data_IF_206564728204
#
_entry.id   IF_206564728204
#
_cell.length_a   1.000
_cell.length_b   1.000
_cell.length_c   1.000
_cell.angle_alpha   90.00
_cell.angle_beta   90.00
_cell.angle_gamma   90.00
#
_symmetry.space_group_name_H-M   'P 1'
#
loop_
_entity.id
_entity.type
_entity.pdbx_description
1 polymer ?
#
# COMPACT_ATOMS: atom_id res chain seq x y z
N UNK A 1 9.49 -58.31 -53.29
CA UNK A 1 10.22 -59.51 -52.34
C UNK A 1 9.93 -59.13 -51.45
N UNK A 2 8.81 -58.55 -49.93
CA UNK A 2 7.35 -59.62 -50.21
C UNK A 2 6.78 -59.12 -48.83
N UNK A 3 5.36 -59.13 -49.29
CA UNK A 3 4.43 -59.59 -47.79
C UNK A 3 4.22 -58.15 -46.77
N UNK A 4 2.72 -57.34 -47.14
CA UNK A 4 1.78 -58.18 -46.22
C UNK A 4 1.86 -57.97 -45.01
N UNK A 5 1.09 -57.53 -43.96
CA UNK A 5 -0.26 -57.21 -43.81
C UNK A 5 -1.29 -56.31 -43.26
N UNK A 6 -2.67 -55.92 -43.32
CA UNK A 6 -3.50 -55.20 -42.57
C UNK A 6 -3.87 -55.78 -41.56
N UNK A 7 -4.88 -55.29 -40.32
CA UNK A 7 -5.88 -56.27 -39.66
C UNK A 7 -6.14 -54.91 -38.24
N UNK A 8 -7.43 -54.57 -38.50
CA UNK A 8 -8.76 -54.15 -37.68
C UNK A 8 -8.68 -54.06 -36.00
N UNK A 9 -9.84 -53.31 -35.50
CA UNK A 9 -10.97 -52.63 -35.88
C UNK A 9 -11.55 -52.69 -34.39
N UNK A 10 -11.67 -51.43 -34.02
CA UNK A 10 -13.28 -51.41 -33.04
C UNK A 10 -13.33 -51.82 -32.28
N UNK A 11 -13.70 -51.08 -30.14
CA UNK A 11 -15.37 -51.01 -30.37
C UNK A 11 -15.83 -50.05 -28.75
N UNK A 12 -16.27 -48.90 -29.10
CA UNK A 12 -17.12 -48.46 -28.36
C UNK A 12 -17.40 -49.10 -26.93
N UNK A 13 -17.91 -48.38 -25.40
CA UNK A 13 -19.60 -47.49 -24.63
C UNK A 13 -19.51 -46.38 -24.01
N UNK A 14 -20.06 -45.94 -24.37
CA UNK A 14 -21.01 -45.68 -23.35
C UNK A 14 -21.08 -45.02 -22.23
N UNK A 15 -21.58 -43.47 -22.68
CA UNK A 15 -22.02 -42.29 -21.37
C UNK A 15 -23.23 -42.62 -21.41
N UNK A 16 -24.16 -42.46 -19.71
CA UNK A 16 -25.65 -42.58 -19.49
C UNK A 16 -25.93 -41.78 -18.15
N UNK A 17 -26.54 -40.77 -18.55
CA UNK A 17 -27.80 -39.96 -17.75
C UNK A 17 -27.45 -39.28 -16.40
N UNK A 18 -28.06 -38.18 -16.19
CA UNK A 18 -28.00 -37.31 -15.51
C UNK A 18 -29.14 -37.30 -14.37
N UNK A 19 -29.44 -36.20 -13.60
CA UNK A 19 -29.41 -35.20 -13.00
C UNK A 19 -29.40 -34.68 -11.41
N UNK A 20 -29.90 -33.38 -10.56
CA UNK A 20 -28.83 -33.09 -10.45
C UNK A 20 -28.98 -32.34 -8.89
N UNK A 21 -28.78 -30.92 -8.32
CA UNK A 21 -27.97 -30.22 -7.76
C UNK A 21 -27.02 -29.96 -6.47
N UNK A 22 -25.65 -29.22 -6.49
CA UNK A 22 -25.95 -28.09 -5.33
C UNK A 22 -24.23 -27.82 -5.41
N UNK A 23 -24.44 -26.37 -5.83
CA UNK A 23 -23.50 -25.53 -6.06
C UNK A 23 -22.73 -25.18 -4.24
N UNK A 24 -21.93 -24.07 -4.12
CA UNK A 24 -20.84 -23.89 -4.36
C UNK A 24 -19.13 -23.99 -3.27
N UNK A 25 -17.86 -23.53 -3.05
CA UNK A 25 -17.43 -23.09 -5.18
C UNK A 25 -15.94 -23.34 -5.38
N UNK A 26 -15.54 -23.24 -6.34
CA UNK A 26 -14.29 -23.51 -6.90
C UNK A 26 -13.23 -22.57 -6.20
N UNK A 27 -12.31 -23.11 -6.74
CA UNK A 27 -10.56 -22.34 -7.12
C UNK A 27 -9.59 -22.21 -5.94
N UNK A 28 -9.10 -22.87 -5.36
CA UNK A 28 -7.57 -22.59 -5.49
C UNK A 28 -6.95 -23.00 -6.26
N UNK A 29 -6.32 -22.26 -7.32
CA UNK A 29 -5.37 -21.96 -7.90
C UNK A 29 -4.73 -21.03 -8.79
N UNK A 30 -4.08 -19.85 -7.76
CA UNK A 30 -3.74 -18.92 -8.10
C UNK A 30 -2.48 -19.64 -9.34
N UNK A 31 -2.52 -19.44 -10.98
CA UNK A 31 -1.38 -19.93 -11.87
C UNK A 31 -0.40 -18.78 -11.46
N UNK A 32 0.94 -18.86 -11.05
CA UNK A 32 2.14 -18.17 -11.22
C UNK A 32 2.28 -17.83 -13.14
N UNK A 33 2.46 -16.51 -12.98
CA UNK A 33 3.05 -15.82 -14.35
C UNK A 33 4.18 -15.23 -13.62
N UNK A 34 5.38 -15.66 -13.85
CA UNK A 34 6.74 -15.33 -14.19
C UNK A 34 7.20 -14.27 -14.68
N UNK A 35 6.88 -12.79 -14.25
CA UNK A 35 7.80 -11.84 -15.08
C UNK A 35 8.88 -11.39 -14.67
N UNK A 36 10.01 -10.74 -14.84
CA UNK A 36 11.11 -10.30 -14.41
C UNK A 36 10.86 -9.34 -14.02
N UNK A 37 11.01 -8.82 -12.34
CA UNK A 37 11.35 -7.92 -12.26
C UNK A 37 11.50 -8.34 -10.66
N UNK A 38 12.67 -7.39 -10.09
CA UNK A 38 13.73 -7.26 -8.76
C UNK A 38 11.96 -7.59 -8.10
N UNK A 39 11.84 -8.18 -6.87
CA UNK A 39 11.18 -9.39 -5.93
C UNK A 39 10.77 -7.54 -5.25
N UNK A 40 10.03 -6.81 -5.84
CA UNK A 40 9.61 -6.09 -4.44
C UNK A 40 8.59 -6.33 -3.38
N UNK A 41 9.38 -5.79 -2.17
CA UNK A 41 8.75 -6.81 -0.74
C UNK A 41 7.52 -5.17 -0.50
N UNK A 42 6.80 -5.96 0.33
CA UNK A 42 5.49 -5.49 0.86
C UNK A 42 6.14 -4.51 1.96
N UNK A 43 5.62 -3.22 1.64
CA UNK A 43 6.24 -1.88 3.00
C UNK A 43 5.15 -2.70 3.97
N UNK A 44 6.10 -2.04 5.17
CA UNK A 44 5.27 -2.14 6.61
C UNK A 44 4.32 -1.26 7.31
N UNK A 45 3.87 -1.39 7.88
CA UNK A 45 2.91 0.23 8.77
C UNK A 45 3.95 1.10 8.58
N UNK A 46 4.82 1.42 8.76
CA UNK A 46 5.20 2.82 8.47
C UNK A 46 6.11 2.78 6.98
N UNK A 47 5.49 2.59 5.98
CA UNK A 47 6.08 2.60 4.91
C UNK A 47 7.70 2.46 4.19
N UNK A 48 8.02 1.28 5.21
CA UNK A 48 9.60 0.98 4.74
C UNK A 48 10.10 -0.69 4.90
N UNK A 49 10.80 -1.03 6.06
CA UNK A 49 10.51 -2.74 5.73
C UNK A 49 10.98 -3.27 7.72
N UNK A 50 10.20 -4.42 7.95
CA UNK A 50 10.96 -5.16 9.08
C UNK A 50 12.32 -6.14 8.38
N UNK A 51 13.90 -5.63 8.95
CA UNK A 51 14.86 -6.86 8.82
C UNK A 51 15.06 -7.77 9.76
N UNK A 52 15.63 -8.53 9.73
CA UNK A 52 16.36 -9.04 10.92
C UNK A 52 17.08 -7.77 12.02
N UNK A 53 17.91 -7.16 11.46
CA UNK A 53 19.16 -6.12 12.68
C UNK A 53 18.15 -5.30 13.19
N UNK A 54 17.09 -4.57 12.37
CA UNK A 54 16.64 -3.48 11.87
C UNK A 54 15.18 -2.98 11.66
N UNK A 55 14.49 -2.23 11.66
CA UNK A 55 13.24 -1.69 11.39
C UNK A 55 13.28 0.16 10.34
N UNK A 56 12.77 0.16 10.21
CA UNK A 56 12.92 1.74 9.09
C UNK A 56 11.65 1.66 8.70
N UNK A 57 10.83 2.90 8.44
CA UNK A 57 9.84 3.51 8.29
C UNK A 57 9.90 5.17 7.46
N UNK A 58 8.74 5.57 6.69
CA UNK A 58 9.22 6.91 6.15
C UNK A 58 8.29 7.38 6.46
N UNK A 59 8.04 8.99 6.04
CA UNK A 59 7.08 9.71 5.29
C UNK A 59 7.24 10.25 4.23
N UNK A 60 6.97 11.43 3.59
CA UNK A 60 7.19 12.23 2.56
C UNK A 60 8.95 13.39 3.17
N UNK A 61 8.66 13.59 4.13
CA UNK A 61 9.02 13.88 4.71
C UNK A 61 10.93 13.62 5.68
N UNK A 62 10.40 12.17 5.86
CA UNK A 62 11.80 11.98 7.57
C UNK A 62 11.39 10.08 6.76
N UNK A 63 12.58 9.48 7.11
CA UNK A 63 13.30 8.61 7.39
C UNK A 63 13.22 8.07 9.15
N UNK A 64 12.77 6.90 9.56
CA UNK A 64 12.85 6.73 10.78
C UNK A 64 13.71 5.11 11.16
N UNK A 65 14.52 4.93 11.92
CA UNK A 65 14.93 3.59 11.78
C UNK A 65 15.26 3.15 13.28
N UNK A 66 14.78 2.14 13.72
CA UNK A 66 14.78 1.65 14.60
C UNK A 66 15.74 0.24 15.15
N UNK A 67 16.73 0.51 16.29
CA UNK A 67 17.82 -0.46 15.72
C UNK A 67 17.90 -1.26 17.23
N UNK A 68 17.55 -2.40 17.52
CA UNK A 68 16.89 -3.47 18.69
C UNK A 68 19.01 -3.23 18.93
N UNK A 69 19.30 -3.10 20.28
CA UNK A 69 20.44 -3.55 20.55
C UNK A 69 20.55 -4.20 22.21
N UNK A 70 21.73 -4.61 22.74
CA UNK A 70 21.70 -5.33 24.23
C UNK A 70 21.05 -4.75 25.13
N UNK A 71 20.65 -5.13 26.10
CA UNK A 71 20.15 -4.36 26.87
C UNK A 71 21.16 -3.98 27.90
N UNK A 72 20.84 -2.45 28.78
CA UNK A 72 22.11 -1.81 29.15
C UNK A 72 23.25 -1.29 28.34
N UNK A 73 23.16 -1.01 27.20
CA UNK A 73 23.86 -0.26 26.32
C UNK A 73 23.98 1.12 26.73
N UNK A 74 25.05 1.54 26.72
CA UNK A 74 25.40 3.07 26.86
C UNK A 74 25.75 3.59 25.26
N UNK A 75 25.17 5.07 25.23
CA UNK A 75 25.26 5.83 24.30
C UNK A 75 26.94 6.34 23.86
N UNK A 76 28.00 5.56 24.56
CA UNK A 76 29.06 5.75 24.39
C UNK A 76 29.91 4.64 23.37
N UNK A 77 28.76 3.64 23.96
CA UNK A 77 28.89 2.60 22.89
C UNK A 77 28.51 2.36 21.46
N UNK A 78 27.67 3.64 21.54
CA UNK A 78 26.77 3.39 19.81
C UNK A 78 27.87 4.55 18.95
N UNK A 79 28.47 3.80 17.32
CA UNK A 79 28.82 4.50 16.95
C UNK A 79 27.74 4.83 15.52
N UNK A 80 27.13 6.29 15.66
CA UNK A 80 26.28 6.61 14.48
C UNK A 80 27.00 7.74 13.87
N UNK A 81 27.52 7.60 12.70
CA UNK A 81 27.77 8.50 11.62
C UNK A 81 26.62 9.11 10.64
N UNK A 82 25.93 10.46 10.74
CA UNK A 82 25.14 10.62 9.82
C UNK A 82 25.51 11.67 8.63
N UNK A 83 25.79 11.59 7.41
CA UNK A 83 26.17 12.48 6.58
C UNK A 83 25.06 12.31 5.71
N UNK A 84 25.45 13.44 4.48
CA UNK A 84 24.44 13.57 3.57
C UNK A 84 23.88 12.64 2.89
N UNK A 85 24.78 11.48 2.46
CA UNK A 85 24.41 10.84 1.79
C UNK A 85 24.95 9.30 2.09
N UNK A 86 25.08 8.96 3.21
CA UNK A 86 25.34 7.61 4.06
C UNK A 86 25.26 7.80 5.96
N UNK A 87 24.69 6.59 5.53
CA UNK A 87 24.67 5.85 7.53
C UNK A 87 25.49 5.14 7.80
N UNK A 88 26.39 5.62 8.66
CA UNK A 88 27.10 4.27 9.62
C UNK A 88 26.40 4.17 11.08
N UNK A 89 25.76 3.23 11.21
CA UNK A 89 25.13 2.55 12.74
C UNK A 89 25.78 1.43 13.33
N UNK A 90 26.27 1.34 14.44
CA UNK A 90 26.65 0.08 14.87
C UNK A 90 27.24 -0.05 16.41
N UNK A 91 27.55 -1.06 16.83
CA UNK A 91 28.39 -0.72 18.41
C UNK A 91 29.61 -0.80 18.25
N UNK A 92 30.29 -0.33 19.00
CA UNK A 92 31.85 -0.28 19.05
C UNK A 92 32.42 -1.21 19.51
N UNK A 93 33.09 -1.63 18.92
CA UNK A 93 33.94 -3.13 19.51
C UNK A 93 33.66 -3.91 18.32
N UNK A 94 32.32 -4.11 18.18
CA UNK A 94 31.75 -4.96 17.02
C UNK A 94 32.42 -5.15 15.73
N UNK A 95 32.42 -6.29 15.23
CA UNK A 95 33.50 -6.57 14.10
C UNK A 95 32.57 -6.01 12.68
N UNK A 96 31.30 -6.11 12.72
CA UNK A 96 30.58 -5.51 11.81
C UNK A 96 29.48 -3.93 12.04
N UNK A 97 29.10 -3.73 11.34
CA UNK A 97 28.35 -2.08 11.44
C UNK A 97 27.05 -2.84 11.31
N UNK A 98 26.06 -2.43 11.90
CA UNK A 98 24.26 -2.92 11.49
C UNK A 98 24.41 -2.32 10.60
N UNK A 99 24.03 -1.03 10.13
CA UNK A 99 23.81 -0.03 8.90
C UNK A 99 25.43 0.55 8.63
N UNK A 100 25.72 -0.10 6.98
CA UNK A 100 26.88 0.75 6.52
C UNK A 100 26.87 0.74 5.15
N UNK A 101 26.56 1.86 4.63
CA UNK A 101 26.13 2.49 3.48
C UNK A 101 25.69 4.01 2.79
N UNK A 102 25.25 3.93 1.72
CA UNK A 102 25.16 4.52 0.41
C UNK A 102 23.44 5.19 1.14
N UNK A 103 22.80 6.42 1.47
CA UNK A 103 21.41 6.27 1.53
C UNK A 103 20.95 6.34 0.24
N UNK A 104 19.60 5.58 0.29
CA UNK A 104 18.97 5.69 -1.36
C UNK A 104 18.63 7.61 -1.72
N UNK A 105 18.74 8.59 -0.62
CA UNK A 105 18.51 10.01 -1.31
C UNK A 105 19.34 10.97 -0.31
N UNK A 106 19.76 12.22 -0.33
CA UNK A 106 20.13 12.94 0.47
C UNK A 106 19.29 13.03 1.38
N UNK A 107 19.88 13.29 2.82
CA UNK A 107 19.46 13.95 4.57
C UNK A 107 20.02 15.30 4.26
N UNK A 108 19.19 16.09 5.44
CA UNK A 108 19.54 16.97 5.90
C UNK A 108 20.18 17.22 7.16
N UNK A 109 21.19 16.67 6.98
CA UNK A 109 22.80 15.94 8.52
C UNK A 109 22.25 17.03 9.85
N UNK A 110 21.79 18.58 9.46
CA UNK A 110 21.12 19.20 10.71
C UNK A 110 20.60 19.22 11.06
N UNK A 111 19.39 18.49 10.90
CA UNK A 111 17.79 18.36 11.24
C UNK A 111 17.56 16.72 11.27
N UNK A 112 18.55 15.73 11.17
CA UNK A 112 19.04 14.53 11.21
C UNK A 112 19.48 14.09 12.48
N UNK A 113 18.51 13.06 13.58
CA UNK A 113 19.38 12.74 15.06
C UNK A 113 19.06 11.61 15.12
N UNK A 114 19.87 10.92 16.25
CA UNK A 114 19.81 9.96 17.00
C UNK A 114 19.45 10.25 18.59
N UNK A 115 18.77 8.82 18.98
CA UNK A 115 18.72 8.93 20.45
C UNK A 115 18.54 7.46 21.02
N UNK A 116 19.27 7.16 22.12
CA UNK A 116 19.49 5.46 22.78
C UNK A 116 18.20 5.81 23.57
N UNK A 117 17.08 4.76 23.49
CA UNK A 117 15.44 4.70 24.17
C UNK A 117 15.97 3.63 25.27
N UNK A 118 15.68 3.63 26.91
CA UNK A 118 15.66 2.91 27.42
C UNK A 118 17.21 1.77 27.69
N UNK A 119 18.02 2.37 27.10
CA UNK A 119 19.17 1.45 26.52
C UNK A 119 19.23 0.02 26.24
N UNK A 120 18.39 -0.04 25.25
CA UNK A 120 17.58 -1.31 24.74
C UNK A 120 17.57 -0.69 23.23
N UNK A 121 16.92 0.03 22.58
CA UNK A 121 16.55 0.63 21.23
C UNK A 121 17.34 1.84 20.81
N UNK A 122 18.04 1.77 19.72
CA UNK A 122 18.74 3.16 18.89
C UNK A 122 17.55 3.41 17.79
N UNK A 123 17.33 4.49 18.41
CA UNK A 123 16.37 5.47 17.01
C UNK A 123 16.90 6.52 16.01
N UNK A 124 16.97 6.19 14.81
CA UNK A 124 17.80 7.51 14.40
C UNK A 124 16.09 8.04 13.41
N UNK A 125 16.29 9.46 13.50
CA UNK A 125 16.00 9.78 12.58
C UNK A 125 16.68 11.03 11.22
N UNK A 126 16.03 10.62 10.08
CA UNK A 126 16.93 11.14 8.93
C UNK A 126 15.75 12.07 8.68
N UNK A 127 16.15 13.63 8.45
CA UNK A 127 15.19 14.31 7.73
C UNK A 127 15.52 14.64 5.99
N UNK A 128 14.71 13.78 4.86
CA UNK A 128 14.74 13.94 3.64
C UNK A 128 15.34 15.27 3.08
N UNK A 129 16.33 15.72 2.69
CA UNK A 129 16.71 16.60 1.94
C UNK A 129 16.31 16.83 0.84
N UNK A 130 15.25 17.91 0.43
CA UNK A 130 14.47 17.85 -1.01
C UNK A 130 14.39 19.47 -1.33
N UNK A 131 15.03 18.87 -2.80
CA UNK A 131 15.11 20.46 -3.89
C UNK A 131 13.55 20.80 -4.42
N UNK A 132 13.01 19.73 -4.75
CA UNK A 132 12.68 19.60 -6.17
C UNK A 132 11.38 18.52 -6.66
N UNK A 133 11.34 17.30 -5.96
CA UNK A 133 10.10 16.42 -5.04
C UNK A 133 10.07 15.22 -4.59
N UNK A 134 8.92 15.59 -3.69
CA UNK A 134 8.53 14.76 -2.57
C UNK A 134 8.64 12.84 -2.84
N UNK A 135 9.70 12.38 -2.38
CA UNK A 135 9.52 10.71 -3.25
C UNK A 135 9.75 9.90 -2.15
N UNK A 136 9.02 8.47 -1.99
CA UNK A 136 9.35 7.27 -1.34
C UNK A 136 10.37 6.68 -1.60
N UNK A 137 11.16 6.70 -0.53
CA UNK A 137 12.54 5.87 -1.05
C UNK A 137 12.19 4.20 -0.93
N UNK A 138 12.07 3.42 -2.01
CA UNK A 138 12.36 1.98 -2.19
C UNK A 138 13.39 1.33 -1.53
N UNK A 139 13.86 1.82 -0.79
CA UNK A 139 15.06 0.83 0.40
C UNK A 139 15.66 2.30 1.34
N UNK A 140 16.26 2.00 1.77
CA UNK A 140 16.85 2.89 3.09
C UNK A 140 18.46 3.16 2.37
N UNK A 141 19.38 2.32 2.29
CA UNK A 141 20.18 1.75 1.79
C UNK A 141 20.41 1.21 0.22
N UNK A 142 21.11 1.73 -0.74
CA UNK A 142 21.57 1.52 -2.33
C UNK A 142 21.59 0.24 -2.31
N UNK A 143 21.43 -0.61 -2.83
CA UNK A 143 21.56 -1.86 -3.31
C UNK A 143 20.59 -3.26 -2.17
N UNK A 144 20.38 -2.47 -1.06
CA UNK A 144 19.48 -3.11 -0.44
C UNK A 144 18.25 -3.50 -0.78
N UNK A 145 17.44 -4.17 0.62
CA UNK A 145 16.16 -4.46 -0.11
C UNK A 145 15.33 -3.85 -0.59
N UNK A 146 14.39 -3.61 -1.84
CA UNK A 146 13.30 -2.53 -1.79
C UNK A 146 12.05 -3.18 -1.58
N UNK A 147 10.98 -1.80 -1.30
CA UNK A 147 9.66 -1.64 -1.22
C UNK A 147 8.98 -1.87 -2.36
N UNK A 148 7.99 -2.43 -2.61
CA UNK A 148 6.53 -1.58 -3.73
C UNK A 148 6.42 -0.22 -3.31
N UNK A 149 6.78 0.84 -3.81
CA UNK A 149 6.65 2.34 -3.40
C UNK A 149 5.25 2.31 -3.81
N UNK A 150 4.24 1.91 -4.82
CA UNK A 150 3.02 1.80 -5.13
C UNK A 150 1.96 1.58 -3.58
N UNK A 151 2.25 0.49 -3.62
CA UNK A 151 1.75 0.07 -1.79
C UNK A 151 1.50 0.76 -0.19
N UNK A 152 2.31 1.85 -0.39
CA UNK A 152 2.92 2.71 0.48
C UNK A 152 1.76 3.47 0.79
N UNK A 153 1.09 3.97 2.05
CA UNK A 153 -0.09 4.79 2.80
C UNK A 153 0.65 6.11 2.73
N UNK A 154 -0.31 6.73 2.02
CA UNK A 154 0.50 8.46 2.67
C UNK A 154 -0.05 8.96 3.96
N UNK A 155 0.32 9.67 4.93
CA UNK A 155 -0.16 9.92 5.79
C UNK A 155 -1.79 10.28 6.74
N UNK A 156 -2.18 11.23 5.65
CA UNK A 156 -3.44 11.78 5.63
C UNK A 156 -4.55 10.57 5.03
N UNK A 157 -4.03 8.97 4.73
CA UNK A 157 -4.93 8.43 4.03
C UNK A 157 -6.23 7.77 4.93
N UNK A 158 -6.02 7.88 6.49
CA UNK A 158 -6.45 7.15 6.97
C UNK A 158 -8.08 7.86 7.55
N UNK A 159 -8.90 7.98 6.72
CA UNK A 159 -10.18 9.24 6.77
C UNK A 159 -10.86 9.07 7.81
N UNK A 160 -10.58 7.95 8.61
CA UNK A 160 -11.18 7.54 9.94
C UNK A 160 -10.13 8.75 10.78
N UNK A 161 -9.19 9.52 11.03
CA UNK A 161 -8.66 10.01 12.08
C UNK A 161 -8.80 11.83 11.55
N UNK A 162 -9.60 12.24 10.76
CA UNK A 162 -9.95 13.54 10.81
C UNK A 162 -11.94 13.49 11.43
N UNK A 163 -11.74 14.78 12.34
CA UNK A 163 -12.87 15.41 12.54
C UNK A 163 -14.48 15.17 11.62
N UNK A 164 -15.31 14.82 12.08
CA UNK A 164 -16.50 14.04 11.59
C UNK A 164 -16.68 15.55 10.20
N UNK A 165 -16.77 16.58 10.55
CA UNK A 165 -16.70 17.31 9.64
C UNK A 165 -15.96 17.50 8.14
N UNK A 166 -14.37 17.56 8.83
CA UNK A 166 -13.28 17.26 8.03
C UNK A 166 -13.81 16.10 6.61
N UNK A 167 -13.97 15.35 7.83
CA UNK A 167 -14.62 13.82 7.08
C UNK A 167 -15.36 13.79 5.86
N UNK A 168 -16.84 14.40 6.15
CA UNK A 168 -17.44 14.53 5.48
C UNK A 168 -17.06 15.54 4.20
N UNK A 169 -15.96 16.66 4.12
CA UNK A 169 -15.88 17.19 2.87
C UNK A 169 -14.89 16.32 2.12
N UNK A 170 -13.72 15.45 2.70
CA UNK A 170 -13.02 14.98 2.12
C UNK A 170 -14.04 13.66 1.26
N UNK A 171 -14.85 13.06 2.37
CA UNK A 171 -15.21 11.92 1.41
C UNK A 171 -16.49 12.63 -0.22
N UNK A 172 -16.79 14.02 -0.04
CA UNK A 172 -17.59 14.45 -0.73
C UNK A 172 -16.64 15.05 -1.83
N UNK A 173 -15.54 15.27 -1.61
CA UNK A 173 -14.57 16.07 -2.38
C UNK A 173 -13.42 14.41 -3.34
N UNK A 174 -13.69 13.47 -2.77
CA UNK A 174 -12.96 11.86 -3.85
C UNK A 174 -14.48 11.47 -4.25
N UNK A 175 -15.63 11.78 -3.50
CA UNK A 175 -16.72 11.37 -4.52
C UNK A 175 -16.46 12.11 -5.95
N UNK A 176 -17.00 13.35 -5.38
CA UNK A 176 -16.86 14.57 -6.72
C UNK A 176 -15.59 14.08 -8.28
N UNK A 177 -14.31 13.87 -7.01
CA UNK A 177 -13.15 13.76 -8.43
C UNK A 177 -13.55 12.42 -9.09
N UNK A 178 -14.27 11.31 -8.33
CA UNK A 178 -14.17 9.95 -9.13
C UNK A 178 -15.32 10.60 -9.94
N UNK A 179 -16.15 11.25 -10.02
CA UNK A 179 -17.74 11.03 -10.79
C UNK A 179 -17.52 12.05 -11.63
N UNK A 180 -16.42 12.83 -11.42
CA UNK A 180 -15.64 13.96 -12.70
C UNK A 180 -15.02 13.20 -13.63
N UNK A 181 -13.93 12.28 -13.24
CA UNK A 181 -13.51 11.52 -13.92
C UNK A 181 -14.11 10.32 -14.69
N UNK A 182 -15.39 9.70 -14.45
CA UNK A 182 -16.37 8.97 -14.94
C UNK A 182 -17.45 9.65 -16.06
N UNK A 183 -17.48 10.93 -15.70
CA UNK A 183 -18.09 11.59 -16.63
C UNK A 183 -19.66 11.99 -15.94
N UNK A 184 -19.73 11.41 -14.29
CA UNK A 184 -21.08 11.52 -14.08
C UNK A 184 -21.11 12.60 -12.96
N UNK A 185 -22.70 12.88 -12.92
CA UNK A 185 -23.03 13.76 -11.71
C UNK A 185 -22.38 14.03 -10.29
N UNK A 186 -21.59 15.23 -9.91
CA UNK A 186 -21.17 15.35 -8.78
C UNK A 186 -22.13 15.50 -7.41
N UNK A 187 -21.88 15.28 -6.32
CA UNK A 187 -22.83 15.56 -4.97
C UNK A 187 -23.59 16.75 -4.81
N UNK A 188 -23.43 17.62 -5.63
CA UNK A 188 -23.79 19.06 -5.30
C UNK A 188 -25.56 18.77 -6.40
N UNK A 189 -25.05 18.18 -7.69
CA UNK A 189 -25.81 17.88 -8.97
C UNK A 189 -27.30 16.30 -8.66
N UNK A 190 -26.53 15.69 -8.09
CA UNK A 190 -27.29 14.76 -7.89
C UNK A 190 -27.87 15.43 -6.57
N UNK A 191 -27.89 16.21 -5.98
CA UNK A 191 -28.80 16.68 -4.52
C UNK A 191 -29.42 17.36 -5.37
N UNK A 192 -28.93 18.50 -6.67
CA UNK A 192 -30.11 19.27 -7.18
C UNK A 192 -31.17 18.74 -7.77
N UNK A 193 -31.00 17.33 -8.64
CA UNK A 193 -31.42 16.02 -9.40
C UNK A 193 -32.32 15.47 -8.51
N UNK A 194 -32.37 15.35 -7.22
CA UNK A 194 -32.71 15.17 -6.16
C UNK A 194 -34.12 15.76 -5.91
N UNK A 195 -34.03 16.93 -5.33
CA UNK A 195 -35.20 18.15 -4.74
C UNK A 195 -35.69 18.33 -5.93
N UNK A 196 -35.24 18.72 -7.47
CA UNK A 196 -36.34 18.25 -8.37
C UNK A 196 -37.07 17.31 -8.82
N UNK A 197 -36.54 16.34 -8.77
CA UNK A 197 -37.25 15.29 -8.93
C UNK A 197 -38.31 15.20 -7.95
N UNK A 198 -38.06 14.78 -6.65
CA UNK A 198 -38.73 15.30 -4.83
C UNK A 198 -40.42 16.41 -5.54
N UNK A 199 -39.80 17.33 -6.06
CA UNK A 199 -40.67 18.63 -6.17
C UNK A 199 -41.84 17.91 -7.42
N UNK A 200 -41.13 17.45 -8.27
CA UNK A 200 -42.05 16.67 -9.54
C UNK A 200 -43.00 16.11 -9.01
N UNK A 201 -42.96 14.92 -8.04
CA UNK A 201 -43.27 13.81 -7.39
C UNK A 201 -44.17 14.36 -6.66
N UNK A 202 -44.03 15.35 -5.84
CA UNK A 202 -45.03 15.82 -4.66
C UNK A 202 -46.19 16.88 -5.62
N UNK A 203 -46.39 17.32 -6.94
CA UNK A 203 -46.96 17.92 -7.52
C UNK A 203 -47.61 16.81 -8.32
N UNK A 204 -47.13 15.75 -8.68
CA UNK A 204 -48.36 14.81 -9.38
C UNK A 204 -48.86 14.22 -8.14
N UNK A 205 -48.27 13.99 -7.18
CA UNK A 205 -49.36 13.37 -6.03
C UNK A 205 -50.53 14.71 -5.70
N UNK A 206 -50.25 15.98 -5.67
CA UNK A 206 -51.08 17.03 -5.35
C UNK A 206 -52.18 16.98 -7.34
N UNK A 207 -52.33 16.71 -8.22
CA UNK A 207 -52.33 16.69 -9.11
C UNK A 207 -53.62 15.44 -9.41
N UNK A 208 -53.12 14.41 -9.04
CA UNK A 208 -53.99 13.32 -9.05
C UNK A 208 -55.34 13.68 -7.79
N UNK A 209 -54.61 14.29 -6.67
CA UNK A 209 -55.83 14.36 -5.74
C UNK A 209 -56.82 15.44 -5.80
N UNK A 210 -56.78 16.36 -6.84
CA UNK A 210 -57.44 16.92 -7.40
C UNK A 210 -58.44 16.61 -8.04
N UNK A 211 -57.41 15.47 -9.46
CA UNK A 211 -58.33 14.90 -9.83
C UNK A 211 -59.28 13.82 -9.71
N UNK A 212 -59.38 13.63 -8.85
CA UNK A 212 -60.06 12.23 -7.68
C UNK A 212 -61.47 12.96 -6.57
N UNK A 213 -61.64 14.23 -7.17
CA UNK A 213 -62.61 14.45 -5.65
C UNK A 213 -64.08 14.39 -6.64
N UNK A 214 -65.23 13.94 -6.14
CA UNK A 214 -66.08 14.10 -6.92
C UNK A 214 -66.90 14.97 -6.55
#
# INVERSE_FOLDING_TARGET
MAILSDIEETQSNQTQNSPPPTNPPPAAAKEKKEDNNTTSLLPNSGNGLDLESYSWGQSLEEVTITVPVPAGTKSRQIVCEIKKKSLKLGLKGEPAMIIDGELFGPVKVSDSFWQLEDQKTVSVLLTKFEEKNKSWWKSLVKGGPEIDTQKVQPENSKLSDLDPELRSTVEKMMFDQRQKQMGLPTSDQIQQQDLLKNFDFSKMKQVDKFSNMP
#
